data_IF_438897402922
#
_entry.id   IF_438897402922
#
_cell.length_a   1.000
_cell.length_b   1.000
_cell.length_c   1.000
_cell.angle_alpha   90.00
_cell.angle_beta   90.00
_cell.angle_gamma   90.00
#
_symmetry.space_group_name_H-M   'P 1'
#
loop_
_entity.id
_entity.type
_entity.pdbx_description
1 polymer ?
#
# COMPACT_ATOMS: atom_id res chain seq x y z
N UNK A 1 5.35 5.13 17.52
CA UNK A 1 6.07 5.57 16.07
C UNK A 1 4.99 3.97 15.86
N UNK A 2 4.27 4.49 14.09
CA UNK A 2 3.48 3.48 13.82
C UNK A 2 4.57 2.57 12.70
N UNK A 3 4.49 1.44 11.89
CA UNK A 3 5.18 0.45 11.48
C UNK A 3 5.54 1.02 10.24
N UNK A 4 4.65 2.25 9.91
CA UNK A 4 4.93 2.58 8.53
C UNK A 4 6.04 3.12 8.31
N UNK A 5 6.77 3.82 9.25
CA UNK A 5 7.70 4.23 9.12
C UNK A 5 9.57 3.65 9.74
N UNK A 6 9.01 2.08 9.78
CA UNK A 6 10.02 1.25 10.44
C UNK A 6 11.03 0.50 9.21
N UNK A 7 12.00 0.07 9.63
CA UNK A 7 12.90 -0.55 8.61
C UNK A 7 12.97 -1.99 9.21
N UNK A 8 13.15 -2.75 8.41
CA UNK A 8 13.49 -4.46 8.58
C UNK A 8 14.16 -5.22 8.17
N UNK A 9 14.40 -6.69 8.63
CA UNK A 9 15.63 -7.37 8.04
C UNK A 9 14.76 -8.59 7.23
N UNK A 10 14.84 -8.57 6.30
CA UNK A 10 14.84 -10.02 5.92
C UNK A 10 15.18 -11.03 5.09
N UNK A 11 15.19 -12.16 6.12
CA UNK A 11 15.82 -13.27 6.19
C UNK A 11 17.05 -13.45 6.52
N UNK A 12 18.16 -13.60 5.82
CA UNK A 12 19.45 -13.72 6.83
C UNK A 12 20.37 -12.82 6.13
N UNK A 13 19.34 -11.60 5.13
CA UNK A 13 20.69 -10.90 4.95
C UNK A 13 20.88 -9.72 5.33
N UNK A 14 21.53 -9.40 5.78
CA UNK A 14 22.54 -7.89 6.94
C UNK A 14 22.93 -7.16 6.40
N UNK A 15 23.21 -6.94 5.03
CA UNK A 15 23.78 -5.93 3.93
C UNK A 15 22.57 -4.86 3.49
N UNK A 16 21.38 -5.22 3.73
CA UNK A 16 20.13 -4.04 3.20
C UNK A 16 18.77 -4.50 4.49
N UNK A 17 17.95 -3.80 4.27
CA UNK A 17 16.36 -3.24 5.20
C UNK A 17 15.61 -2.79 4.29
N UNK A 18 14.63 -3.64 4.54
CA UNK A 18 12.96 -2.86 3.90
C UNK A 18 12.47 -1.94 4.65
N UNK A 19 12.83 -0.36 4.04
CA UNK A 19 12.13 0.58 4.59
C UNK A 19 10.76 0.83 4.37
N UNK A 20 9.71 0.92 5.47
CA UNK A 20 8.07 0.87 5.08
C UNK A 20 7.85 2.04 4.56
N UNK A 21 8.70 3.20 4.95
CA UNK A 21 7.99 4.28 4.31
C UNK A 21 8.31 4.62 2.92
N UNK A 22 9.19 4.21 2.68
CA UNK A 22 9.70 4.03 0.98
C UNK A 22 9.12 3.47 0.41
N UNK A 23 8.33 2.12 0.99
CA UNK A 23 8.62 0.52 -0.21
C UNK A 23 9.69 0.01 -0.55
N UNK A 24 10.75 0.18 -0.01
CA UNK A 24 11.71 -0.63 -0.83
C UNK A 24 12.75 -0.77 0.35
N UNK A 25 13.67 -1.66 -0.56
CA UNK A 25 14.93 -2.06 -0.28
C UNK A 25 16.15 -1.00 0.40
N UNK A 26 16.57 -0.56 1.13
CA UNK A 26 17.86 0.71 1.54
C UNK A 26 19.17 -0.16 2.26
N UNK A 27 20.23 -0.27 1.70
CA UNK A 27 21.58 -0.44 2.50
C UNK A 27 21.63 -0.14 3.81
N UNK A 28 22.36 -1.16 4.67
CA UNK A 28 22.57 -0.77 6.07
C UNK A 28 23.35 0.53 6.69
N UNK A 29 24.35 0.96 5.21
CA UNK A 29 24.73 2.13 5.72
C UNK A 29 23.92 3.84 5.09
N UNK A 30 22.63 3.65 4.64
CA UNK A 30 21.70 4.45 4.88
C UNK A 30 21.71 5.40 5.68
N UNK A 31 21.62 6.84 5.60
CA UNK A 31 22.12 7.82 6.56
C UNK A 31 20.21 8.10 6.96
N UNK A 32 19.37 8.07 6.78
CA UNK A 32 18.33 7.73 7.24
C UNK A 32 18.01 6.30 8.35
N UNK A 33 18.36 5.19 7.88
CA UNK A 33 18.36 3.82 8.69
C UNK A 33 19.12 4.10 9.66
N UNK A 34 20.40 4.84 9.95
CA UNK A 34 21.23 4.98 10.78
C UNK A 34 20.58 6.11 11.89
N UNK A 35 20.03 7.32 11.31
CA UNK A 35 19.49 8.12 11.95
C UNK A 35 18.45 7.57 13.00
N UNK A 36 17.90 6.70 12.08
CA UNK A 36 16.28 5.68 12.94
C UNK A 36 17.03 5.28 14.02
N UNK A 37 18.00 3.99 13.41
CA UNK A 37 18.85 3.14 14.48
C UNK A 37 19.04 4.15 15.60
N UNK A 38 19.91 4.90 15.69
CA UNK A 38 20.24 6.30 16.86
C UNK A 38 18.96 6.26 17.83
N UNK A 39 18.15 6.75 17.11
CA UNK A 39 16.80 7.36 17.79
C UNK A 39 15.81 5.81 18.86
N UNK A 40 15.84 4.82 17.70
CA UNK A 40 14.82 3.52 18.32
C UNK A 40 15.82 2.65 19.30
N UNK A 41 17.04 2.56 19.23
CA UNK A 41 17.84 1.86 19.62
C UNK A 41 17.73 0.56 18.91
N UNK A 42 18.33 -0.69 19.85
CA UNK A 42 18.54 -2.24 18.91
C UNK A 42 16.98 -2.94 18.73
N UNK A 43 16.06 -1.69 18.39
CA UNK A 43 15.15 -2.75 17.79
C UNK A 43 15.28 -3.17 16.30
N UNK A 44 15.56 -4.28 16.17
CA UNK A 44 15.97 -5.46 15.00
C UNK A 44 15.00 -5.66 14.14
N UNK A 45 13.79 -5.00 14.01
CA UNK A 45 12.15 -6.57 12.99
C UNK A 45 12.90 -7.39 12.13
N UNK A 46 13.14 -8.77 12.75
CA UNK A 46 13.43 -9.00 11.66
C UNK A 46 12.09 -10.14 11.19
N UNK A 47 11.83 -10.29 10.07
CA UNK A 47 11.08 -11.23 9.38
C UNK A 47 11.83 -13.04 8.37
N UNK A 48 11.15 -13.58 8.25
CA UNK A 48 11.91 -14.38 7.47
C UNK A 48 11.53 -14.79 5.82
N UNK A 49 10.27 -13.41 6.01
CA UNK A 49 10.41 -13.45 4.06
C UNK A 49 9.71 -11.61 3.69
N UNK A 50 9.81 -11.61 2.57
CA UNK A 50 8.79 -10.60 2.13
C UNK A 50 7.21 -11.16 2.01
N UNK A 51 6.94 -12.09 1.84
CA UNK A 51 5.47 -12.27 2.31
C UNK A 51 5.16 -11.75 3.98
N UNK A 52 5.85 -12.48 4.80
CA UNK A 52 5.45 -12.24 5.97
C UNK A 52 5.66 -10.93 6.34
N UNK A 53 6.52 -10.00 5.96
CA UNK A 53 6.35 -8.38 6.19
C UNK A 53 5.10 -7.96 5.62
N UNK A 54 4.68 -8.67 4.11
CA UNK A 54 3.58 -7.91 3.85
C UNK A 54 2.40 -8.00 4.32
N UNK A 55 2.18 -9.86 4.79
CA UNK A 55 0.82 -9.80 6.47
C UNK A 55 1.12 -8.94 7.25
N UNK A 56 2.43 -8.53 7.73
CA UNK A 56 2.62 -7.96 9.16
C UNK A 56 1.46 -6.18 8.63
N UNK A 57 2.45 -5.83 7.96
CA UNK A 57 2.16 -4.57 7.19
C UNK A 57 0.41 -4.39 7.03
N UNK A 58 -0.08 -5.30 6.55
CA UNK A 58 -1.50 -5.45 5.68
C UNK A 58 -2.57 -5.69 7.38
N UNK A 59 -1.94 -6.94 7.78
CA UNK A 59 -2.86 -6.89 9.18
C UNK A 59 -3.02 -5.40 10.20
N UNK A 60 -1.67 -4.38 9.90
CA UNK A 60 -1.87 -3.11 10.56
C UNK A 60 -2.24 -1.85 9.87
N UNK A 61 -2.57 -2.44 8.66
CA UNK A 61 -3.03 -1.28 7.35
C UNK A 61 -2.37 0.10 7.49
N UNK A 62 -0.86 -0.96 7.18
CA UNK A 62 0.29 0.29 6.58
C UNK A 62 0.38 0.23 5.47
N UNK A 63 0.80 1.45 4.73
CA UNK A 63 1.45 1.64 3.62
C UNK A 63 3.06 0.89 3.40
N UNK A 64 3.18 -0.10 1.77
CA UNK A 64 2.12 0.15 0.75
C UNK A 64 1.07 -0.91 0.76
N UNK A 65 0.69 -1.49 1.86
CA UNK A 65 -0.16 -2.49 2.53
C UNK A 65 -0.87 -2.00 2.77
N UNK A 66 -2.05 -0.83 2.97
CA UNK A 66 -3.29 -0.54 3.39
C UNK A 66 -4.44 -0.75 2.57
N UNK A 67 -5.29 -0.58 3.57
CA UNK A 67 -6.74 -1.06 2.00
C UNK A 67 -7.46 0.27 2.51
N UNK A 68 -8.18 0.37 1.10
CA UNK A 68 -8.89 1.56 1.51
C UNK A 68 -10.41 1.66 1.17
N UNK A 69 -11.24 2.26 1.93
CA UNK A 69 -12.48 2.03 1.53
C UNK A 69 -13.07 2.45 0.43
N UNK A 70 -14.39 1.36 -0.28
CA UNK A 70 -14.40 1.52 -1.44
C UNK A 70 -15.28 3.15 -1.68
N UNK A 71 -16.10 3.46 -0.43
CA UNK A 71 -16.70 4.52 -0.12
C UNK A 71 -15.62 5.82 -0.92
N UNK A 72 -14.77 5.36 0.10
CA UNK A 72 -13.73 6.73 0.01
C UNK A 72 -12.48 6.43 -1.70
N UNK A 73 -12.49 5.65 -2.30
CA UNK A 73 -12.05 5.33 -4.08
C UNK A 73 -13.39 6.20 -4.94
N UNK A 74 -14.38 5.94 -4.77
CA UNK A 74 -15.85 6.51 -5.29
C UNK A 74 -15.84 7.45 -4.64
N UNK A 75 -15.82 8.37 -3.97
CA UNK A 75 -15.80 10.09 -3.61
C UNK A 75 -14.71 10.91 -4.44
N UNK A 76 -13.55 9.86 -4.48
CA UNK A 76 -12.01 10.33 -4.70
C UNK A 76 -12.23 10.63 -6.26
N UNK A 77 -13.40 9.49 -7.07
CA UNK A 77 -13.07 9.56 -8.08
C UNK A 77 -14.45 10.77 -8.95
N UNK A 78 -15.39 10.60 -7.82
CA UNK A 78 -16.60 11.57 -8.16
C UNK A 78 -16.00 13.12 -8.15
N UNK A 79 -14.87 13.42 -6.93
CA UNK A 79 -14.58 14.65 -6.71
C UNK A 79 -13.77 15.01 -7.98
N UNK A 80 -13.11 14.18 -9.34
CA UNK A 80 -12.46 14.28 -9.98
C UNK A 80 -13.24 14.14 -11.61
N UNK A 81 -14.85 14.37 -11.48
CA UNK A 81 -15.95 14.25 -12.55
C UNK A 81 -15.51 12.87 -13.41
N UNK A 82 -14.90 12.10 -12.78
CA UNK A 82 -15.00 10.30 -13.54
C UNK A 82 -16.25 9.52 -13.59
N UNK A 83 -17.07 9.67 -12.36
CA UNK A 83 -18.10 9.11 -12.26
C UNK A 83 -18.45 7.88 -13.22
N UNK A 84 -19.19 8.79 -14.55
CA UNK A 84 -19.73 7.77 -15.48
C UNK A 84 -18.88 7.13 -16.27
N UNK A 85 -17.71 7.63 -16.45
CA UNK A 85 -16.84 6.77 -17.55
C UNK A 85 -16.10 5.52 -16.40
N UNK A 86 -15.82 5.68 -15.04
CA UNK A 86 -15.92 4.38 -14.03
C UNK A 86 -16.99 3.48 -14.18
N UNK A 87 -18.29 3.94 -14.09
CA UNK A 87 -19.36 2.75 -14.45
C UNK A 87 -19.52 2.44 -15.49
N UNK A 88 -18.75 3.15 -16.54
CA UNK A 88 -18.93 2.50 -18.27
C UNK A 88 -17.96 1.21 -17.55
N UNK A 89 -16.77 1.15 -17.17
CA UNK A 89 -15.27 0.62 -17.35
C UNK A 89 -15.75 -0.45 -16.43
N UNK A 90 -16.18 -0.29 -15.11
CA UNK A 90 -17.16 -1.14 -14.03
C UNK A 90 -17.98 -2.02 -14.67
N UNK A 91 -18.98 -1.37 -15.72
CA UNK A 91 -19.87 -2.40 -16.53
C UNK A 91 -19.19 -3.55 -17.79
N UNK A 92 -18.29 -3.28 -17.89
CA UNK A 92 -17.35 -4.25 -18.73
C UNK A 92 -16.56 -5.14 -17.88
N UNK A 93 -16.06 -4.77 -16.79
CA UNK A 93 -15.75 -5.65 -15.35
C UNK A 93 -16.54 -6.58 -14.75
N UNK A 94 -17.52 -6.98 -14.57
CA UNK A 94 -18.66 -7.19 -14.17
C UNK A 94 -18.23 -8.18 -12.14
N UNK A 95 -16.97 -8.67 -12.59
CA UNK A 95 -16.30 -9.22 -11.15
C UNK A 95 -15.87 -8.04 -10.01
N UNK A 96 -14.99 -7.17 -10.96
CA UNK A 96 -14.46 -5.77 -10.14
C UNK A 96 -15.62 -5.06 -9.22
N UNK A 97 -16.75 -4.84 -10.65
CA UNK A 97 -17.98 -4.19 -10.07
C UNK A 97 -18.69 -5.10 -8.88
N UNK A 98 -18.39 -6.67 -8.38
CA UNK A 98 -19.41 -6.91 -7.93
C UNK A 98 -18.67 -6.91 -6.27
N UNK A 99 -17.28 -6.55 -6.80
CA UNK A 99 -16.11 -6.91 -5.55
C UNK A 99 -16.58 -4.70 -5.00
N UNK A 100 -16.22 -4.05 -6.00
CA UNK A 100 -16.58 -2.80 -5.56
C UNK A 100 -17.97 -2.04 -4.73
N UNK A 101 -19.39 -3.02 -4.86
CA UNK A 101 -20.40 -3.08 -4.48
C UNK A 101 -20.77 -4.20 -3.03
N UNK A 102 -19.79 -5.09 -3.22
CA UNK A 102 -19.89 -5.77 -1.96
C UNK A 102 -18.52 -5.67 -1.09
N UNK A 103 -17.76 -5.04 -1.06
CA UNK A 103 -16.57 -5.00 -0.07
C UNK A 103 -16.48 -3.36 0.22
N UNK A 104 -16.21 -3.76 1.72
CA UNK A 104 -15.90 -2.35 2.29
C UNK A 104 -14.83 -1.63 2.34
N UNK A 105 -13.68 -2.52 1.59
CA UNK A 105 -12.07 -1.75 1.49
C UNK A 105 -11.89 -2.63 0.72
N UNK A 106 -10.31 -2.06 -0.25
CA UNK A 106 -10.13 -2.98 -1.05
C UNK A 106 -8.22 -2.60 -0.99
N UNK A 107 -7.24 -3.40 -0.91
CA UNK A 107 -5.91 -3.37 -0.81
C UNK A 107 -5.67 -2.54 -1.70
N UNK A 108 -4.34 -1.76 -1.36
CA UNK A 108 -4.02 -0.38 -2.53
C UNK A 108 -2.68 -1.05 -3.46
N UNK A 109 -2.77 -2.23 -3.06
CA UNK A 109 -1.64 -2.61 -4.35
C UNK A 109 -2.84 -3.94 -5.00
N UNK A 110 -3.84 -3.89 -4.93
CA UNK A 110 -4.69 -4.19 -5.64
C UNK A 110 -4.66 -4.76 -7.07
N UNK A 111 -4.25 -5.29 -8.19
CA UNK A 111 -4.37 -5.02 -9.59
C UNK A 111 -5.48 -4.45 -10.32
N UNK A 112 -6.71 -5.32 -9.93
CA UNK A 112 -7.98 -4.95 -10.84
C UNK A 112 -8.22 -3.45 -10.34
N UNK A 113 -7.96 -3.06 -9.35
CA UNK A 113 -8.24 -1.53 -8.63
C UNK A 113 -7.29 -0.86 -9.55
N UNK A 114 -6.02 -0.75 -9.20
CA UNK A 114 -5.30 0.05 -9.57
C UNK A 114 -5.22 -0.02 -11.18
N UNK A 115 -5.74 -0.89 -12.05
CA UNK A 115 -6.07 -1.09 -13.25
C UNK A 115 -7.15 -0.09 -14.03
N UNK A 116 -7.72 -0.16 -12.89
CA UNK A 116 -9.28 0.62 -13.31
C UNK A 116 -8.67 2.21 -13.16
N UNK A 117 -7.82 2.44 -11.72
CA UNK A 117 -7.72 3.90 -11.83
C UNK A 117 -7.35 4.55 -12.76
N UNK A 118 -6.00 3.35 -13.54
CA UNK A 118 -5.16 3.47 -14.66
C UNK A 118 -6.02 3.94 -15.77
N UNK A 119 -7.23 3.22 -15.92
CA UNK A 119 -7.91 3.45 -17.37
C UNK A 119 -8.36 4.66 -16.79
N UNK A 120 -9.25 4.98 -15.66
CA UNK A 120 -10.00 6.39 -15.98
C UNK A 120 -8.54 7.18 -16.64
N UNK A 121 -7.67 7.28 -16.21
CA UNK A 121 -6.42 7.99 -16.56
C UNK A 121 -6.32 9.34 -15.50
N UNK A 122 -6.22 8.41 -14.04
CA UNK A 122 -6.48 8.86 -12.86
C UNK A 122 -4.57 8.16 -11.89
N UNK A 123 -4.16 8.79 -11.37
CA UNK A 123 -3.13 8.06 -10.43
C UNK A 123 -3.62 7.96 -9.24
N UNK A 124 -2.99 6.15 -9.51
CA UNK A 124 -3.66 4.98 -8.14
C UNK A 124 -3.02 5.35 -6.98
N UNK A 125 -1.63 5.98 -6.81
CA UNK A 125 -0.90 6.66 -5.48
C UNK A 125 -1.94 7.83 -4.74
N UNK A 126 -2.85 8.29 -5.56
CA UNK A 126 -3.44 9.62 -5.18
C UNK A 126 -5.26 8.64 -4.54
N UNK A 127 -5.62 7.98 -5.44
CA UNK A 127 -7.11 7.38 -5.64
C UNK A 127 -7.10 6.04 -4.25
N UNK A 128 -5.87 5.32 -4.11
CA UNK A 128 -5.59 4.82 -3.07
C UNK A 128 -4.42 5.39 -1.78
N UNK A 129 -4.54 6.51 -2.01
CA UNK A 129 -3.81 6.91 -0.47
C UNK A 129 -4.44 6.33 0.58
N UNK A 130 -3.62 6.16 1.25
CA UNK A 130 -4.17 6.13 2.82
C UNK A 130 -5.24 7.12 3.31
N UNK A 131 -6.60 6.73 4.71
CA UNK A 131 -7.23 7.82 5.15
C UNK A 131 -6.54 8.10 5.87
#
# INVERSE_FOLDING_TARGET
MTKSDWYWFIGSDETQVYASKRAAFVAIDDAEYLAWREREGEIEPRVASVDELRDILRAQNVPPYHSVSTYRIVRRIEGLGKSAEAVTLLDQHPTLKMRFLTLQAVAADDADARALIAALALDPEIILAPE
#
